data_IF_945981848053
#
_entry.id   IF_945981848053
#
_cell.length_a   1.000
_cell.length_b   1.000
_cell.length_c   1.000
_cell.angle_alpha   90.00
_cell.angle_beta   90.00
_cell.angle_gamma   90.00
#
_symmetry.space_group_name_H-M   'P 1'
#
loop_
_entity.id
_entity.type
_entity.pdbx_description
1 polymer ?
#
# COMPACT_ATOMS: atom_id res chain seq x y z
N UNK A 1 -10.95 14.38 1.56
CA UNK A 1 -10.71 14.81 0.05
C UNK A 1 -11.50 14.90 -0.79
N UNK A 2 -12.00 14.09 -1.59
CA UNK A 2 -13.36 13.95 -2.70
C UNK A 2 -14.47 14.92 -2.79
N UNK A 3 -15.06 15.02 -1.99
CA UNK A 3 -15.69 16.32 -1.20
C UNK A 3 -15.86 17.62 -1.40
N UNK A 4 -14.57 17.78 -0.69
CA UNK A 4 -14.32 18.95 -0.75
C UNK A 4 -13.71 19.78 -2.53
N UNK A 5 -12.48 18.89 -2.60
CA UNK A 5 -12.53 18.82 -4.20
C UNK A 5 -13.69 19.34 -5.17
N UNK A 6 -14.96 18.10 -4.80
CA UNK A 6 -16.00 19.04 -5.66
C UNK A 6 -16.55 20.16 -5.38
N UNK A 7 -16.94 20.71 -4.56
CA UNK A 7 -17.08 22.02 -4.01
C UNK A 7 -16.27 22.97 -4.56
N UNK A 8 -14.73 22.56 -5.29
CA UNK A 8 -14.32 24.08 -5.55
C UNK A 8 -14.72 24.38 -7.26
N UNK A 9 -13.94 25.69 -7.56
CA UNK A 9 -14.51 26.35 -8.65
C UNK A 9 -13.54 26.10 -9.56
N UNK A 10 -13.01 24.47 -10.27
CA UNK A 10 -11.68 24.01 -10.74
C UNK A 10 -11.69 24.47 -12.38
N UNK A 11 -10.88 24.72 -13.15
CA UNK A 11 -10.89 24.84 -14.72
C UNK A 11 -11.08 23.31 -15.07
N UNK A 12 -11.60 22.91 -16.31
CA UNK A 12 -12.01 22.46 -16.81
C UNK A 12 -10.79 22.08 -17.78
N UNK A 13 -10.01 20.71 -17.67
CA UNK A 13 -9.03 19.57 -18.15
C UNK A 13 -7.98 20.24 -17.56
N UNK A 14 -7.64 21.13 -16.38
CA UNK A 14 -6.16 21.34 -15.72
C UNK A 14 -6.66 20.22 -14.60
N UNK A 15 -5.13 19.77 -14.13
CA UNK A 15 -5.02 18.52 -13.20
C UNK A 15 -4.17 19.48 -11.80
N UNK A 16 -4.98 19.57 -11.13
CA UNK A 16 -4.64 20.09 -9.59
C UNK A 16 -4.19 19.24 -8.45
N UNK A 17 -2.56 18.96 -8.34
CA UNK A 17 -1.88 17.95 -7.60
C UNK A 17 -1.98 18.55 -5.76
N UNK A 18 -2.18 17.90 -5.27
CA UNK A 18 -1.93 18.17 -3.64
C UNK A 18 -2.07 16.73 -2.44
N UNK A 19 -1.44 17.62 -1.71
CA UNK A 19 -1.57 16.09 -0.20
C UNK A 19 -3.04 16.60 1.11
N UNK A 20 -3.36 15.71 0.94
CA UNK A 20 -4.71 15.77 2.31
C UNK A 20 -4.22 15.42 3.37
N UNK A 21 -4.75 16.18 4.40
CA UNK A 21 -4.60 16.23 5.68
C UNK A 21 -5.67 16.93 6.84
N UNK A 22 -6.40 15.76 6.96
CA UNK A 22 -7.42 15.95 7.46
C UNK A 22 -7.41 16.07 9.32
N UNK A 23 -6.43 15.72 9.71
CA UNK A 23 -6.26 16.42 11.20
C UNK A 23 -4.55 16.29 11.30
N UNK A 24 -3.43 17.06 12.35
CA UNK A 24 -2.79 17.43 12.63
C UNK A 24 -1.50 16.29 12.60
N UNK A 25 -2.11 14.82 13.61
CA UNK A 25 -1.53 13.86 13.26
C UNK A 25 -2.29 13.07 12.35
N UNK A 26 -1.90 12.34 10.97
CA UNK A 26 -2.00 11.57 10.23
C UNK A 26 -2.03 10.71 10.17
N UNK A 27 -0.44 9.91 10.66
CA UNK A 27 0.08 9.04 10.34
C UNK A 27 1.60 9.20 12.08
N UNK A 28 2.31 9.22 11.39
CA UNK A 28 3.82 8.89 12.24
C UNK A 28 4.41 10.72 12.92
N UNK A 29 3.78 11.54 12.03
CA UNK A 29 4.45 12.86 12.36
C UNK A 29 3.23 13.75 13.23
N UNK A 30 3.47 14.56 13.90
CA UNK A 30 2.75 15.64 14.92
C UNK A 30 2.92 16.69 13.81
N UNK A 31 2.16 17.33 13.18
CA UNK A 31 1.85 18.63 12.80
C UNK A 31 0.92 19.49 13.54
N UNK A 32 1.50 20.79 14.01
CA UNK A 32 0.62 21.53 14.92
C UNK A 32 -0.45 22.16 14.18
N UNK A 33 -0.60 22.09 13.05
CA UNK A 33 -2.34 22.18 12.02
C UNK A 33 -2.20 21.75 11.19
N UNK A 34 -3.94 21.65 10.44
CA UNK A 34 -3.88 21.18 9.07
C UNK A 34 -3.68 22.39 8.15
N UNK A 35 -3.59 22.02 6.52
CA UNK A 35 -3.61 22.68 5.39
C UNK A 35 -5.50 23.37 5.51
N UNK A 36 -5.28 24.86 4.76
CA UNK A 36 -7.25 25.38 4.71
C UNK A 36 -8.20 24.32 3.81
N UNK A 37 -9.46 23.82 4.42
CA UNK A 37 -9.89 22.85 3.38
C UNK A 37 -9.16 21.41 3.64
N UNK A 38 -8.06 21.43 4.39
CA UNK A 38 -7.40 19.69 4.91
C UNK A 38 -6.84 19.59 3.51
N UNK A 39 -6.25 20.49 2.47
CA UNK A 39 -5.86 20.17 1.38
C UNK A 39 -5.01 21.14 0.72
N UNK A 40 -3.45 20.88 0.49
CA UNK A 40 -2.37 21.59 0.39
C UNK A 40 -2.17 21.43 -1.53
N UNK A 41 -1.54 22.42 -2.09
CA UNK A 41 -1.60 21.98 -3.15
C UNK A 41 -0.06 22.24 -3.54
N UNK A 42 0.58 21.63 -4.49
CA UNK A 42 1.91 21.26 -4.70
C UNK A 42 2.28 21.28 -6.22
N UNK A 43 1.32 20.42 -6.79
CA UNK A 43 1.29 21.27 -8.68
C UNK A 43 0.00 21.61 -9.13
N UNK A 44 0.03 22.49 -10.22
CA UNK A 44 -1.22 22.64 -11.08
C UNK A 44 -0.61 22.44 -12.42
N UNK A 45 -1.37 21.37 -13.13
CA UNK A 45 -0.90 20.94 -14.64
C UNK A 45 -2.24 21.65 -15.78
N UNK A 46 -1.48 22.24 -16.28
CA UNK A 46 -2.72 23.24 -17.47
C UNK A 46 -3.08 22.30 -18.63
N UNK A 47 -2.08 21.63 -19.07
CA UNK A 47 -1.75 20.68 -20.12
C UNK A 47 -0.65 19.36 -20.02
N UNK A 48 -0.86 18.98 -20.61
CA UNK A 48 0.17 17.54 -20.98
C UNK A 48 1.83 18.25 -20.60
N UNK A 49 2.41 17.83 -19.35
CA UNK A 49 3.38 17.92 -19.00
C UNK A 49 3.96 19.29 -19.01
N UNK A 50 2.95 20.47 -18.83
CA UNK A 50 2.89 21.75 -18.46
C UNK A 50 2.30 22.07 -17.26
N UNK A 51 3.17 22.72 -16.36
CA UNK A 51 2.87 23.18 -15.28
C UNK A 51 3.12 24.76 -14.85
N UNK A 52 2.40 25.06 -13.90
CA UNK A 52 1.58 26.72 -13.32
C UNK A 52 3.44 26.94 -12.19
N UNK A 53 3.92 27.98 -13.18
CA UNK A 53 4.89 28.40 -11.91
C UNK A 53 4.56 28.69 -10.29
N UNK A 54 5.56 28.93 -9.71
CA UNK A 54 5.06 28.70 -8.16
C UNK A 54 4.39 29.57 -7.96
N UNK A 55 4.84 31.49 -8.48
CA UNK A 55 3.84 32.72 -8.09
C UNK A 55 3.04 32.17 -8.59
N UNK A 56 2.46 31.88 -10.23
CA UNK A 56 0.68 31.79 -10.34
C UNK A 56 -0.11 30.68 -9.61
N UNK A 57 0.47 29.25 -9.35
CA UNK A 57 0.50 28.62 -8.61
C UNK A 57 -0.27 28.87 -6.88
N UNK A 58 0.49 29.71 -6.73
CA UNK A 58 0.14 30.30 -4.80
C UNK A 58 -1.24 31.33 -5.43
N UNK A 59 -1.08 32.15 -6.19
CA UNK A 59 -2.28 32.98 -6.52
C UNK A 59 -3.82 32.13 -7.10
N UNK A 60 -3.55 30.75 -7.61
CA UNK A 60 -4.12 29.90 -8.33
C UNK A 60 -5.30 29.06 -7.05
N UNK A 61 -4.10 28.82 -6.25
CA UNK A 61 -5.11 28.01 -4.81
C UNK A 61 -5.16 29.07 -4.11
N UNK A 62 -4.57 30.41 -3.58
CA UNK A 62 -5.38 31.26 -2.69
C UNK A 62 -6.51 31.65 -3.70
N UNK A 63 -7.27 31.37 -4.85
CA UNK A 63 -8.25 32.00 -5.49
C UNK A 63 -9.59 30.74 -4.87
N UNK A 64 -8.49 29.46 -4.72
CA UNK A 64 -9.63 28.22 -4.25
C UNK A 64 -9.60 28.48 -2.93
N UNK A 65 -9.30 29.44 -1.90
CA UNK A 65 -9.02 28.99 -0.66
C UNK A 65 -8.25 28.20 0.10
N UNK A 66 -7.31 27.74 -0.56
CA UNK A 66 -6.45 26.83 -0.41
C UNK A 66 -4.86 27.09 -0.68
N UNK A 67 -4.07 26.40 0.41
CA UNK A 67 -2.60 26.41 0.59
C UNK A 67 -1.92 25.85 -0.37
N UNK A 68 -0.68 26.26 -0.84
CA UNK A 68 0.26 25.92 -1.60
C UNK A 68 1.75 25.79 -0.37
N UNK A 69 2.50 24.39 -1.14
CA UNK A 69 3.66 24.25 -0.21
C UNK A 69 4.92 25.64 -0.86
N UNK A 70 5.28 25.57 -0.15
CA UNK A 70 6.33 27.11 -0.10
C UNK A 70 7.51 26.19 -1.09
N UNK A 71 8.22 27.18 -1.98
CA UNK A 71 9.56 27.17 -2.41
C UNK A 71 10.94 27.59 -0.98
N UNK A 72 11.42 26.37 -1.20
CA UNK A 72 12.59 26.22 0.21
C UNK A 72 13.85 26.92 -0.71
N UNK A 73 14.24 27.09 -2.30
CA UNK A 73 15.02 27.11 -3.18
C UNK A 73 14.89 27.34 -4.42
N UNK A 74 15.59 28.00 -5.46
CA UNK A 74 15.66 28.40 -6.76
C UNK A 74 16.95 28.25 -6.55
N UNK A 75 17.70 27.47 -7.68
CA UNK A 75 19.13 27.37 -7.98
C UNK A 75 19.52 26.27 -8.07
N UNK A 76 20.68 25.81 -8.09
CA UNK A 76 21.48 24.35 -8.21
C UNK A 76 22.06 24.25 -6.73
N UNK A 77 21.59 22.95 -6.01
CA UNK A 77 22.13 22.62 -5.14
C UNK A 77 23.58 21.70 -5.34
N UNK A 78 24.79 22.64 -4.51
CA UNK A 78 26.02 22.14 -4.73
C UNK A 78 26.49 20.85 -4.22
N UNK A 79 26.43 20.64 -2.99
CA UNK A 79 26.55 19.65 -1.77
C UNK A 79 25.21 19.18 -1.11
N UNK A 80 24.93 17.54 -0.73
CA UNK A 80 24.20 17.18 0.09
C UNK A 80 24.17 17.82 1.50
N UNK A 81 24.98 18.68 2.06
CA UNK A 81 24.87 19.64 3.47
C UNK A 81 24.06 20.72 2.81
N UNK A 82 23.45 21.34 2.03
CA UNK A 82 22.57 22.28 1.29
C UNK A 82 21.53 21.34 1.47
N UNK A 83 21.22 20.42 1.28
CA UNK A 83 20.24 19.40 0.94
C UNK A 83 19.53 19.29 2.16
N UNK A 84 20.83 18.60 3.33
CA UNK A 84 20.00 18.53 4.47
C UNK A 84 19.62 19.57 5.41
N UNK A 85 20.25 21.13 5.07
CA UNK A 85 19.68 22.12 6.19
C UNK A 85 18.05 22.29 5.08
N UNK A 86 17.82 22.09 4.01
CA UNK A 86 16.41 22.47 4.10
C UNK A 86 15.39 21.34 4.63
N UNK A 87 16.32 20.36 5.37
CA UNK A 87 15.59 18.96 5.83
C UNK A 87 15.40 19.51 7.42
N UNK A 88 16.59 20.74 7.76
CA UNK A 88 16.43 21.14 9.18
C UNK A 88 15.41 21.98 9.81
N UNK A 89 14.54 22.63 8.32
CA UNK A 89 13.56 23.79 8.35
C UNK A 89 12.40 23.14 8.91
N UNK A 90 11.45 24.18 10.03
CA UNK A 90 10.45 23.46 10.22
C UNK A 90 9.32 23.35 9.27
N UNK A 91 8.74 22.53 9.10
CA UNK A 91 7.28 22.28 8.36
C UNK A 91 6.28 23.68 8.36
N UNK A 92 6.01 24.20 6.94
CA UNK A 92 4.70 24.73 7.34
C UNK A 92 3.70 24.75 7.59
N UNK A 93 3.67 23.21 7.74
CA UNK A 93 2.13 22.78 9.40
C UNK A 93 2.77 22.82 10.47
N UNK A 94 3.72 23.12 10.72
CA UNK A 94 4.32 23.42 12.17
C UNK A 94 4.61 21.78 13.48
N UNK A 95 5.29 22.21 14.12
CA UNK A 95 5.40 21.12 14.80
C UNK A 95 6.36 19.75 14.60
N UNK A 96 6.90 19.90 13.91
CA UNK A 96 8.05 19.10 13.01
C UNK A 96 8.95 19.46 12.38
N UNK A 97 10.06 19.09 11.59
CA UNK A 97 10.81 19.26 10.78
C UNK A 97 10.27 18.90 9.63
N UNK A 98 10.74 19.07 8.35
CA UNK A 98 10.19 18.88 6.89
C UNK A 98 10.88 17.64 7.10
N UNK A 99 10.24 16.60 6.83
CA UNK A 99 10.49 14.92 6.24
C UNK A 99 10.81 14.50 4.83
N UNK A 100 10.68 15.96 3.67
CA UNK A 100 11.70 15.93 2.83
C UNK A 100 11.18 17.19 2.06
N UNK A 101 12.51 17.13 0.93
CA UNK A 101 12.25 17.64 -0.38
C UNK A 101 11.91 17.10 -1.72
N UNK A 102 11.13 17.86 -2.66
CA UNK A 102 11.23 17.74 -4.18
C UNK A 102 11.91 18.75 -4.73
N UNK A 103 12.47 17.79 -5.88
CA UNK A 103 13.32 18.80 -6.89
C UNK A 103 12.37 18.93 -7.66
N UNK A 104 12.12 19.95 -8.51
CA UNK A 104 11.44 19.47 -9.69
C UNK A 104 12.20 21.00 -10.66
N UNK A 105 12.57 19.86 -11.97
CA UNK A 105 13.61 20.89 -13.00
C UNK A 105 11.99 20.99 -14.39
N UNK A 106 10.81 21.46 -14.11
CA UNK A 106 10.25 21.82 -15.18
C UNK A 106 10.36 21.97 -16.74
N UNK A 107 11.76 22.05 -16.99
CA UNK A 107 12.56 22.50 -18.57
C UNK A 107 13.24 21.08 -18.79
N UNK A 108 13.19 20.13 -17.75
CA UNK A 108 14.03 18.88 -18.05
C UNK A 108 13.47 17.66 -18.46
N UNK A 109 13.41 16.94 -19.36
CA UNK A 109 12.53 15.61 -19.51
C UNK A 109 13.37 14.68 -19.13
N UNK A 110 12.70 13.68 -18.78
CA UNK A 110 13.17 12.14 -18.46
C UNK A 110 13.06 11.40 -20.07
N UNK A 111 13.78 10.28 -20.05
CA UNK A 111 13.61 9.18 -21.14
C UNK A 111 12.24 9.25 -21.17
N UNK A 112 11.11 8.73 -20.68
CA UNK A 112 10.05 8.18 -20.75
C UNK A 112 9.41 9.59 -20.83
N UNK A 113 9.47 10.75 -21.45
CA UNK A 113 9.43 12.15 -21.53
C UNK A 113 8.52 12.66 -20.37
N UNK A 114 8.71 12.44 -19.33
CA UNK A 114 8.12 12.85 -17.77
C UNK A 114 8.99 14.24 -17.40
N UNK A 115 8.54 15.25 -17.08
CA UNK A 115 8.92 16.55 -16.51
C UNK A 115 10.03 15.76 -15.84
N UNK A 116 11.59 16.06 -15.22
CA UNK A 116 12.39 15.85 -14.61
C UNK A 116 11.62 15.67 -12.99
N UNK A 117 11.17 15.12 -12.12
CA UNK A 117 11.16 15.43 -10.64
C UNK A 117 11.75 14.28 -9.91
N UNK A 118 12.38 14.80 -8.80
CA UNK A 118 13.29 14.11 -7.83
C UNK A 118 12.40 14.32 -6.58
N UNK A 119 12.61 13.64 -5.25
CA UNK A 119 12.58 13.79 -4.11
C UNK A 119 13.72 13.05 -2.82
N UNK A 120 13.77 13.79 -2.09
CA UNK A 120 14.69 13.10 -1.25
C UNK A 120 14.48 13.22 0.17
N UNK A 121 13.79 12.11 0.98
CA UNK A 121 12.86 12.06 2.02
C UNK A 121 14.85 12.09 3.27
N UNK A 122 14.55 12.66 4.70
CA UNK A 122 15.60 11.97 5.70
C UNK A 122 15.54 11.11 5.80
N UNK A 123 16.35 10.26 6.61
CA UNK A 123 16.97 9.11 7.05
C UNK A 123 15.74 8.96 8.32
N UNK A 124 15.83 9.87 9.16
CA UNK A 124 15.12 9.96 10.48
C UNK A 124 13.15 9.38 10.26
N UNK A 125 12.84 10.08 9.00
CA UNK A 125 11.43 9.82 8.77
C UNK A 125 11.15 8.71 8.22
N UNK A 126 12.25 8.04 7.24
CA UNK A 126 12.29 6.72 6.65
C UNK A 126 12.28 5.61 7.72
N UNK A 127 13.04 5.83 8.56
CA UNK A 127 13.19 5.01 9.86
C UNK A 127 11.68 5.00 10.93
N UNK A 128 11.03 6.20 11.08
CA UNK A 128 9.88 6.37 11.86
C UNK A 128 8.48 5.94 11.06
N UNK A 129 8.83 5.86 9.62
CA UNK A 129 7.75 5.25 8.62
C UNK A 129 7.79 3.82 8.40
N UNK A 130 8.85 2.98 8.44
CA UNK A 130 9.70 1.86 8.73
C UNK A 130 8.96 1.19 9.88
N UNK A 131 8.94 1.61 10.99
CA UNK A 131 8.62 1.22 12.87
C UNK A 131 6.73 1.26 12.29
N UNK A 132 6.29 2.13 11.88
CA UNK A 132 4.80 2.69 11.87
C UNK A 132 4.23 1.56 10.89
N UNK A 133 5.25 1.55 9.82
CA UNK A 133 4.28 0.53 8.68
C UNK A 133 4.11 -0.75 9.10
N UNK A 134 5.60 -1.57 10.01
CA UNK A 134 5.80 -2.93 10.74
C UNK A 134 4.43 -3.01 11.84
N UNK A 135 4.10 -2.10 12.60
CA UNK A 135 3.05 -1.60 13.23
C UNK A 135 1.98 -2.23 12.61
N UNK A 136 1.43 -1.67 11.72
CA UNK A 136 0.02 -1.49 10.89
C UNK A 136 0.51 -2.74 9.79
N UNK A 137 1.38 -3.26 9.40
CA UNK A 137 1.73 -4.62 8.74
C UNK A 137 2.75 -5.10 9.27
N UNK A 138 2.29 -6.20 10.62
CA UNK A 138 2.81 -7.57 10.90
C UNK A 138 3.29 -8.46 9.81
N UNK A 139 4.60 -9.06 10.43
CA UNK A 139 4.96 -10.66 9.35
C UNK A 139 3.87 -11.79 9.94
N UNK A 140 4.23 -12.24 9.32
CA UNK A 140 3.75 -13.92 9.83
C UNK A 140 4.23 -14.23 11.20
N UNK A 141 5.86 -14.34 11.44
CA UNK A 141 5.95 -14.02 12.79
C UNK A 141 5.61 -12.78 13.68
N UNK A 142 5.20 -11.98 13.61
CA UNK A 142 4.38 -11.41 14.69
C UNK A 142 3.42 -11.76 14.89
N UNK A 143 2.46 -12.55 13.89
CA UNK A 143 0.87 -12.89 14.45
C UNK A 143 1.30 -14.23 15.10
N UNK A 144 2.52 -14.82 15.01
CA UNK A 144 2.72 -15.82 15.77
C UNK A 144 2.96 -16.09 17.31
N UNK A 145 3.99 -14.72 17.54
CA UNK A 145 4.67 -14.21 18.72
C UNK A 145 3.08 -13.27 19.21
N UNK A 146 2.27 -12.92 18.44
CA UNK A 146 0.91 -12.16 19.76
C UNK A 146 -0.09 -13.36 19.78
N UNK A 147 -0.31 -14.72 19.26
CA UNK A 147 -0.72 -15.77 19.76
C UNK A 147 -0.34 -16.47 21.00
N UNK A 148 1.13 -16.73 21.04
CA UNK A 148 2.08 -17.02 22.10
C UNK A 148 2.17 -16.40 23.25
N UNK A 149 1.40 -14.76 23.50
CA UNK A 149 1.53 -13.84 24.18
C UNK A 149 0.01 -13.73 24.91
N UNK A 150 -0.70 -14.17 23.79
CA UNK A 150 -2.19 -14.49 24.13
C UNK A 150 -2.80 -15.98 25.27
N UNK A 151 -1.88 -17.02 24.79
CA UNK A 151 -2.18 -17.78 25.81
C UNK A 151 -0.94 -17.84 26.82
N UNK A 152 0.08 -17.48 26.70
CA UNK A 152 0.81 -17.33 28.16
C UNK A 152 0.53 -16.48 29.18
N UNK A 153 -0.63 -17.07 29.64
CA UNK A 153 -1.56 -16.42 30.66
C UNK A 153 -0.82 -17.89 32.30
N UNK A 154 -1.32 -17.04 33.26
CA UNK A 154 -1.49 -17.70 34.60
C UNK A 154 -2.38 -18.66 34.71
N UNK A 155 -3.88 -18.08 34.00
CA UNK A 155 -4.67 -18.97 34.52
C UNK A 155 -4.80 -20.43 33.22
N UNK A 156 -4.14 -20.45 32.43
CA UNK A 156 -4.02 -21.23 31.64
C UNK A 156 -2.62 -22.45 32.34
N UNK A 157 -1.32 -21.79 32.90
CA UNK A 157 -0.82 -22.49 33.50
C UNK A 157 -1.64 -22.98 34.52
N UNK A 158 -2.52 -22.74 35.98
CA UNK A 158 -3.14 -22.73 37.09
C UNK A 158 -4.37 -24.14 36.08
N UNK A 159 -5.09 -23.98 35.25
CA UNK A 159 -5.33 -24.99 34.52
C UNK A 159 -5.63 -26.12 34.05
N UNK A 160 -3.41 -26.41 33.82
CA UNK A 160 -2.76 -27.22 33.61
C UNK A 160 -2.14 -28.31 34.76
N UNK A 161 -2.38 -27.72 36.07
CA UNK A 161 -2.15 -27.79 37.19
C UNK A 161 -3.22 -28.36 37.86
N UNK A 162 -4.30 -28.13 37.83
CA UNK A 162 -6.12 -28.51 38.04
C UNK A 162 -6.03 -30.12 37.22
N UNK A 163 -6.20 -29.55 36.02
CA UNK A 163 -6.03 -31.31 35.09
C UNK A 163 -5.08 -32.22 35.84
N UNK A 164 -3.46 -31.97 36.34
CA UNK A 164 -2.67 -32.57 36.61
C UNK A 164 -3.32 -33.31 37.89
N UNK A 165 -3.59 -32.43 38.76
CA UNK A 165 -4.67 -32.66 40.13
C UNK A 165 -5.75 -33.64 40.21
N UNK A 166 -6.72 -33.08 39.21
CA UNK A 166 -7.38 -34.33 39.26
C UNK A 166 -7.52 -35.17 38.33
N UNK A 167 -6.46 -35.46 37.21
CA UNK A 167 -6.01 -36.98 37.62
C UNK A 167 -5.25 -37.85 38.40
N UNK A 168 -4.76 -37.05 39.40
CA UNK A 168 -4.48 -37.52 40.41
C UNK A 168 -3.03 -38.29 39.90
N UNK A 169 -2.39 -37.62 39.23
CA UNK A 169 -0.92 -37.43 38.86
C UNK A 169 -0.09 -36.30 39.14
N UNK A 170 -0.71 -35.40 39.73
CA UNK A 170 0.01 -34.21 40.33
C UNK A 170 0.63 -34.72 41.83
N UNK A 171 2.01 -34.45 41.91
CA UNK A 171 2.86 -34.70 42.80
C UNK A 171 3.03 -33.29 43.87
N UNK A 172 2.88 -32.51 43.00
CA UNK A 172 3.23 -31.21 44.18
C UNK A 172 4.44 -31.26 44.37
N UNK A 173 5.69 -30.99 42.93
CA UNK A 173 6.77 -31.18 43.68
C UNK A 173 7.24 -30.38 42.55
N UNK A 174 8.68 -30.18 42.30
CA UNK A 174 9.13 -29.80 40.87
C UNK A 174 9.76 -30.50 39.98
N UNK A 175 9.21 -32.03 39.92
CA UNK A 175 9.33 -33.30 39.22
C UNK A 175 7.63 -32.59 38.16
N UNK A 176 6.67 -32.31 38.78
CA UNK A 176 5.67 -32.01 37.74
C UNK A 176 6.05 -31.07 36.61
N UNK A 177 7.35 -30.18 36.81
CA UNK A 177 7.58 -29.30 35.87
C UNK A 177 7.09 -30.24 34.21
N UNK A 178 7.93 -31.14 34.05
CA UNK A 178 8.37 -32.01 32.89
C UNK A 178 6.67 -32.18 32.35
N UNK A 179 5.29 -32.41 32.82
CA UNK A 179 4.09 -32.82 33.16
C UNK A 179 3.93 -31.49 32.48
N UNK A 180 4.03 -30.44 33.55
CA UNK A 180 3.37 -29.48 32.99
C UNK A 180 3.43 -28.91 31.61
N UNK A 181 4.90 -28.46 30.83
CA UNK A 181 5.51 -28.26 29.80
C UNK A 181 4.08 -29.31 28.88
N UNK A 182 3.96 -30.37 28.89
CA UNK A 182 3.44 -31.16 27.59
C UNK A 182 1.85 -30.84 27.94
N UNK A 183 1.08 -30.48 29.48
CA UNK A 183 -0.33 -30.30 29.58
C UNK A 183 -0.58 -29.23 29.26
N UNK A 184 0.28 -27.66 29.54
CA UNK A 184 -0.05 -26.70 28.84
C UNK A 184 -0.37 -26.37 27.19
N UNK A 185 0.24 -26.93 26.51
CA UNK A 185 0.07 -27.18 25.22
C UNK A 185 -1.00 -27.87 24.55
N UNK A 186 -1.05 -29.36 25.45
CA UNK A 186 -2.31 -29.69 25.25
C UNK A 186 -3.63 -29.42 25.60
N UNK A 187 -3.50 -28.64 26.61
CA UNK A 187 -4.49 -27.86 26.83
C UNK A 187 -5.32 -26.61 25.96
N UNK A 188 -4.05 -25.76 25.48
CA UNK A 188 -4.44 -24.68 24.05
C UNK A 188 -5.08 -25.35 23.19
N UNK A 189 -4.22 -26.31 23.26
CA UNK A 189 -4.69 -26.86 21.94
C UNK A 189 -6.34 -27.78 22.00
N UNK A 190 -6.44 -27.99 22.90
CA UNK A 190 -7.81 -28.63 22.96
C UNK A 190 -9.09 -27.91 23.05
N UNK A 191 -8.87 -26.40 23.30
CA UNK A 191 -10.05 -25.33 23.90
C UNK A 191 -9.68 -24.57 22.41
N UNK A 192 -8.22 -24.37 22.26
CA UNK A 192 -8.25 -22.99 21.43
C UNK A 192 -7.90 -23.24 19.99
N UNK A 193 -7.93 -24.41 19.82
CA UNK A 193 -7.54 -24.87 18.18
C UNK A 193 -8.18 -23.92 17.29
N UNK A 194 -9.66 -23.80 17.26
CA UNK A 194 -9.80 -23.05 15.96
C UNK A 194 -9.81 -21.88 16.07
N UNK A 195 -9.46 -21.14 17.54
CA UNK A 195 -9.36 -19.55 17.71
C UNK A 195 -8.25 -18.95 17.12
N UNK A 196 -7.38 -19.91 16.87
CA UNK A 196 -5.74 -19.93 17.06
C UNK A 196 -5.97 -20.48 14.72
N UNK A 197 -6.67 -21.16 14.45
CA UNK A 197 -6.66 -21.61 13.07
C UNK A 197 -7.27 -19.98 12.41
N UNK A 198 -8.37 -19.45 12.93
CA UNK A 198 -9.01 -18.29 12.56
C UNK A 198 -8.15 -17.42 12.23
N UNK A 199 -7.40 -17.14 13.57
CA UNK A 199 -6.74 -15.96 13.65
C UNK A 199 -5.71 -16.01 13.06
N UNK A 200 -4.21 -17.31 12.42
CA UNK A 200 -3.71 -17.84 11.49
C UNK A 200 -4.44 -17.60 10.07
N UNK A 201 -5.50 -17.61 9.72
CA UNK A 201 -6.10 -17.91 8.49
C UNK A 201 -6.49 -16.44 7.93
N UNK A 202 -7.03 -15.49 8.83
CA UNK A 202 -7.20 -14.69 8.78
C UNK A 202 -6.30 -13.28 8.61
N UNK A 203 -5.25 -13.86 8.82
CA UNK A 203 -3.89 -12.70 8.58
C UNK A 203 -3.51 -13.49 6.93
N UNK A 204 -3.42 -14.89 6.89
CA UNK A 204 -2.10 -15.57 5.92
C UNK A 204 -3.16 -15.02 4.36
N UNK A 205 -4.88 -15.49 4.32
CA UNK A 205 -5.60 -15.74 3.49
C UNK A 205 -5.47 -14.57 2.70
N UNK A 206 -5.25 -13.44 2.63
CA UNK A 206 -5.02 -12.06 1.97
C UNK A 206 -3.78 -12.26 1.12
N UNK A 207 -2.84 -12.67 1.38
CA UNK A 207 -1.85 -13.10 0.72
C UNK A 207 -1.87 -14.24 -0.14
N UNK A 208 -2.36 -15.08 -0.10
CA UNK A 208 -2.45 -16.22 -1.06
C UNK A 208 -3.70 -16.27 -1.63
N UNK A 209 -4.34 -15.26 -1.40
CA UNK A 209 -6.15 -14.85 -2.41
C UNK A 209 -5.31 -13.79 -3.22
N UNK A 210 -4.37 -12.94 -3.34
CA UNK A 210 -3.53 -12.23 -3.99
C UNK A 210 -2.76 -13.33 -5.01
N UNK A 211 -1.86 -14.14 -4.23
CA UNK A 211 -0.87 -14.99 -5.02
C UNK A 211 -1.69 -16.20 -6.01
N UNK A 212 -3.31 -16.57 -5.64
CA UNK A 212 -3.74 -17.54 -6.61
C UNK A 212 -4.53 -16.49 -7.70
N UNK A 213 -4.63 -15.33 -7.84
CA UNK A 213 -5.53 -14.34 -8.97
C UNK A 213 -4.61 -14.37 -9.71
N UNK A 214 -2.87 -14.03 -9.42
CA UNK A 214 -1.79 -13.56 -10.13
C UNK A 214 -2.26 -14.03 -11.56
N UNK A 215 -2.27 -13.53 -12.48
CA UNK A 215 -2.11 -14.13 -14.26
C UNK A 215 -3.68 -14.94 -14.71
N UNK A 216 -4.53 -14.54 -13.92
CA UNK A 216 -5.78 -14.93 -13.99
C UNK A 216 -6.55 -13.73 -15.44
N UNK A 217 -6.24 -12.65 -14.94
CA UNK A 217 -6.97 -11.93 -16.44
C UNK A 217 -6.52 -12.10 -17.43
N UNK A 218 -4.84 -12.06 -17.67
CA UNK A 218 -4.21 -13.11 -18.96
C UNK A 218 -4.99 -14.24 -19.82
N UNK A 219 -4.40 -14.56 -18.48
CA UNK A 219 -5.08 -16.12 -18.80
C UNK A 219 -6.41 -16.31 -19.52
N UNK A 220 -7.72 -15.50 -18.51
CA UNK A 220 -8.88 -14.94 -19.17
C UNK A 220 -9.22 -14.94 -20.59
N UNK A 221 -8.27 -14.00 -21.18
CA UNK A 221 -8.43 -13.13 -22.21
C UNK A 221 -7.81 -13.58 -23.05
N UNK A 222 -7.00 -14.64 -22.79
CA UNK A 222 -6.74 -15.94 -23.80
C UNK A 222 -7.76 -17.10 -23.80
N UNK A 223 -8.06 -17.41 -23.42
CA UNK A 223 -9.41 -18.14 -23.35
C UNK A 223 -10.65 -18.01 -24.44
N UNK A 224 -10.97 -16.45 -24.08
CA UNK A 224 -11.90 -15.33 -24.58
C UNK A 224 -11.49 -15.08 -26.04
N UNK A 225 -10.04 -15.11 -26.38
CA UNK A 225 -9.78 -15.06 -27.81
C UNK A 225 -9.87 -16.15 -28.54
N UNK A 226 -9.15 -17.40 -27.72
CA UNK A 226 -9.22 -19.04 -28.65
C UNK A 226 -10.80 -19.02 -29.36
N UNK A 227 -12.01 -19.18 -27.83
CA UNK A 227 -13.60 -19.53 -28.25
C UNK A 227 -13.82 -18.26 -29.21
N UNK A 228 -13.30 -17.14 -29.77
CA UNK A 228 -13.87 -16.35 -30.70
C UNK A 228 -13.19 -16.88 -32.17
N UNK A 229 -11.98 -17.76 -32.02
CA UNK A 229 -11.38 -18.18 -33.47
C UNK A 229 -12.02 -19.70 -33.80
N UNK A 230 -12.48 -20.31 -32.70
CA UNK A 230 -12.15 -21.43 -32.77
C UNK A 230 -13.51 -22.35 -33.41
N UNK A 231 -14.27 -21.94 -34.91
CA UNK A 231 -15.55 -22.72 -35.52
C UNK A 231 -15.30 -22.21 -36.66
N UNK A 232 -13.57 -21.87 -37.25
CA UNK A 232 -13.48 -22.42 -38.91
C UNK A 232 -12.62 -23.26 -39.01
N UNK A 233 -13.11 -25.14 -39.29
CA UNK A 233 -12.42 -25.75 -39.97
C UNK A 233 -13.89 -26.56 -40.74
N UNK A 234 -14.04 -26.12 -41.63
CA UNK A 234 -14.78 -26.37 -42.99
C UNK A 234 -13.64 -27.64 -43.67
N UNK A 235 -14.48 -28.92 -43.87
CA UNK A 235 -14.70 -29.87 -44.86
C UNK A 235 -14.18 -29.43 -46.24
N UNK A 236 -12.98 -30.23 -46.89
CA UNK A 236 -12.66 -29.26 -47.80
C UNK A 236 -14.26 -30.65 -48.68
N UNK A 237 -15.02 -29.67 -49.31
CA UNK A 237 -16.39 -30.67 -50.67
C UNK A 237 -15.43 -31.02 -51.20
N UNK A 238 -15.28 -32.08 -51.83
CA UNK A 238 -14.92 -32.96 -53.00
C UNK A 238 -15.76 -32.37 -54.32
N UNK A 239 -15.12 -31.84 -55.36
CA UNK A 239 -15.40 -31.35 -56.32
C UNK A 239 -15.83 -32.46 -57.29
N UNK A 240 -16.77 -33.00 -57.60
CA UNK A 240 -17.51 -34.09 -58.39
C UNK A 240 -18.26 -33.02 -60.08
N UNK A 241 -16.83 -33.33 -60.57
CA UNK A 241 -16.68 -32.56 -62.00
C UNK A 241 -17.00 -33.53 -63.14
N UNK A 242 -18.06 -34.22 -63.31
CA UNK A 242 -18.33 -34.75 -64.52
C UNK A 242 -19.46 -34.06 -65.30
N UNK A 243 -19.22 -33.90 -66.41
CA UNK A 243 -19.58 -33.93 -67.65
C UNK A 243 -19.47 -33.83 -68.90
N UNK A 244 -19.24 -34.81 -69.75
CA UNK A 244 -19.40 -34.91 -71.32
C UNK A 244 -19.52 -33.87 -72.27
N UNK A 245 -18.80 -33.62 -73.58
CA UNK A 245 -19.74 -33.90 -74.66
C UNK A 245 -18.43 -34.02 -75.79
N UNK A 246 -18.47 -34.76 -76.96
CA UNK A 246 -17.90 -34.98 -78.04
C UNK A 246 -18.00 -33.48 -79.03
N UNK A 247 -16.56 -33.97 -79.97
CA UNK A 247 -17.45 -33.17 -81.52
C UNK A 247 -15.78 -32.69 -82.10
N UNK A 248 -15.33 -33.75 -83.06
CA UNK A 248 -14.57 -33.67 -84.35
C UNK A 248 -15.75 -33.72 -85.57
N UNK A 249 -15.32 -32.46 -86.23
CA UNK A 249 -16.14 -32.85 -87.93
C UNK A 249 -17.31 -31.73 -87.61
#
# INVERSE_FOLDING_TARGET
AVAVAKGLDLHPGWIYRCEFLAKPKHNTLPYSRTPAKGLIIYDIGTELETYMEPVDRAKEAARLGLETVPVMFVGTVHSLAELEGFLDRASILGGTKVEGVVVKNYALFTPEKKVAMGKYVSEAFKETHDVDWRKRNPTGADVVQRLIDRYRTDTRWEKAIQHLRDAGTLESSPRDIGALIKEVPADVRKECEEEIKVALFAHVWPAIQRGITRGLPEWYKQRLAESAFGEETQTPKEEDGGTDDSGRG
#
